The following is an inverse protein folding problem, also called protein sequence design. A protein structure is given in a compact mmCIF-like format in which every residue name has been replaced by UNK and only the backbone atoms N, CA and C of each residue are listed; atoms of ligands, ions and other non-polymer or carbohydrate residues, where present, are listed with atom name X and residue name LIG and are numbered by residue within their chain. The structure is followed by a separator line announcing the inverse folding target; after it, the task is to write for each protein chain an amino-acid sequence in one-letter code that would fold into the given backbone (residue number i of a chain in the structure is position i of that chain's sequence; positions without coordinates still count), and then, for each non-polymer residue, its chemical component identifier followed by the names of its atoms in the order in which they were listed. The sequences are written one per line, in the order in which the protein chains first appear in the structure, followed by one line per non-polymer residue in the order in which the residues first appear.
data_IF_133399836114
#
_entry.id   IF_133399836114
#
_cell.length_a   1.000
_cell.length_b   1.000
_cell.length_c   1.000
_cell.angle_alpha   90.00
_cell.angle_beta   90.00
_cell.angle_gamma   90.00
#
_symmetry.space_group_name_H-M   'P 1'
#
loop_
_entity.id
_entity.type
_entity.pdbx_description
1 polymer ?
#
# COMPACT_ATOMS: atom_id res chain seq x y z
N UNK A 1 -35.65 30.70 1.48
CA UNK A 1 -36.65 29.76 2.47
C UNK A 1 -36.39 31.08 4.17
N UNK A 2 -37.40 31.45 4.30
CA UNK A 2 -37.64 32.39 4.96
C UNK A 2 -37.05 32.52 6.43
N UNK A 3 -36.32 33.37 7.45
CA UNK A 3 -35.86 33.43 8.76
C UNK A 3 -36.66 32.71 9.54
N UNK A 4 -36.53 31.88 10.70
CA UNK A 4 -37.49 31.73 11.97
C UNK A 4 -36.13 31.82 12.70
N UNK A 5 -36.19 33.11 13.34
CA UNK A 5 -35.44 33.44 14.63
C UNK A 5 -36.47 35.23 14.88
N UNK A 6 -37.64 35.05 15.47
CA UNK A 6 -38.40 36.26 15.48
C UNK A 6 -37.89 37.13 16.98
N UNK A 7 -37.85 38.75 16.84
CA UNK A 7 -37.10 39.45 18.39
C UNK A 7 -37.68 38.99 19.41
N UNK A 8 -37.14 38.08 20.11
CA UNK A 8 -36.84 37.93 21.78
C UNK A 8 -34.95 37.20 22.34
N UNK A 9 -34.25 37.07 21.54
CA UNK A 9 -33.30 36.36 21.27
C UNK A 9 -31.99 36.63 21.66
N UNK A 10 -32.10 37.07 23.42
CA UNK A 10 -30.89 37.15 23.94
C UNK A 10 -30.91 36.47 25.12
N UNK A 11 -31.81 36.51 25.57
CA UNK A 11 -32.24 35.00 26.51
C UNK A 11 -32.58 33.77 26.00
N UNK A 12 -33.09 34.11 25.15
CA UNK A 12 -33.29 32.59 24.18
C UNK A 12 -31.78 31.84 23.40
N UNK A 13 -31.52 32.76 23.56
CA UNK A 13 -30.00 32.03 22.56
C UNK A 13 -29.22 31.41 23.36
N UNK A 14 -29.07 31.77 24.96
CA UNK A 14 -28.41 31.00 25.57
C UNK A 14 -29.25 29.19 25.97
N UNK A 15 -30.21 29.72 26.34
CA UNK A 15 -31.19 28.63 26.37
C UNK A 15 -31.26 27.35 25.19
N UNK A 16 -31.26 27.97 24.32
CA UNK A 16 -31.02 27.41 22.70
C UNK A 16 -30.29 26.45 22.66
N UNK A 17 -28.84 27.45 22.67
CA UNK A 17 -27.43 26.76 23.27
C UNK A 17 -27.13 25.21 23.79
N UNK A 18 -27.95 25.73 25.04
CA UNK A 18 -27.43 24.64 26.38
C UNK A 18 -28.71 23.60 25.77
N UNK A 19 -30.07 23.68 25.30
CA UNK A 19 -31.03 22.37 24.89
C UNK A 19 -30.46 22.10 23.96
N UNK A 20 -29.71 22.69 22.67
CA UNK A 20 -28.97 21.99 21.02
C UNK A 20 -27.73 20.97 21.88
N UNK A 21 -27.10 21.19 22.96
CA UNK A 21 -25.71 20.75 23.67
C UNK A 21 -26.30 19.54 24.56
N UNK A 22 -27.58 19.40 25.35
CA UNK A 22 -28.09 18.71 26.08
C UNK A 22 -28.58 17.07 25.17
N UNK A 23 -29.57 17.98 24.40
CA UNK A 23 -29.80 16.73 23.36
C UNK A 23 -29.20 16.33 22.34
N UNK A 24 -28.09 16.59 21.71
CA UNK A 24 -26.60 16.10 21.12
C UNK A 24 -26.04 14.85 21.75
N UNK A 25 -26.63 13.65 21.17
CA UNK A 25 -26.29 12.34 21.16
C UNK A 25 -24.66 12.16 21.61
N UNK A 26 -23.44 12.95 21.41
CA UNK A 26 -22.41 12.69 20.88
C UNK A 26 -21.59 13.17 22.85
N UNK A 27 -20.71 13.10 23.49
CA UNK A 27 -20.05 14.07 24.44
C UNK A 27 -19.04 15.11 23.73
N UNK A 28 -19.46 16.17 24.19
CA UNK A 28 -19.26 17.04 23.16
C UNK A 28 -18.54 18.89 25.01
N UNK A 29 -17.85 19.07 24.56
CA UNK A 29 -17.56 20.51 25.03
C UNK A 29 -16.79 21.43 24.19
N UNK A 30 -17.14 22.75 25.41
CA UNK A 30 -16.39 24.19 24.71
C UNK A 30 -15.58 24.42 25.57
N UNK A 31 -14.54 25.14 24.76
CA UNK A 31 -13.12 25.50 25.28
C UNK A 31 -13.08 27.36 25.07
N UNK A 32 -12.52 28.13 25.45
CA UNK A 32 -12.16 29.79 25.33
C UNK A 32 -11.19 29.62 26.31
N UNK A 33 -10.17 30.94 25.50
CA UNK A 33 -9.04 30.80 26.09
C UNK A 33 -7.84 30.00 27.09
N UNK A 34 -8.17 28.39 26.58
CA UNK A 34 -7.43 27.11 27.10
C UNK A 34 -8.23 26.71 28.23
N UNK A 35 -9.07 27.12 28.64
CA UNK A 35 -9.79 26.98 29.67
C UNK A 35 -11.37 25.95 29.15
N UNK A 36 -11.84 25.14 29.83
CA UNK A 36 -13.33 24.80 29.36
C UNK A 36 -14.17 25.20 29.80
N UNK A 37 -15.52 25.58 29.25
CA UNK A 37 -16.08 26.75 29.68
C UNK A 37 -17.67 26.09 29.48
N UNK A 38 -17.64 24.64 29.07
CA UNK A 38 -19.11 24.13 29.13
C UNK A 38 -18.69 22.56 28.81
N UNK A 39 -19.04 21.65 29.07
CA UNK A 39 -19.36 20.49 28.90
C UNK A 39 -21.15 19.97 28.86
N UNK A 40 -21.71 19.01 27.58
CA UNK A 40 -22.93 18.25 28.23
C UNK A 40 -22.59 17.19 29.14
N UNK A 41 -23.73 16.63 29.44
CA UNK A 41 -24.07 15.58 30.39
C UNK A 41 -23.55 14.51 29.94
N UNK A 42 -23.26 14.21 28.59
CA UNK A 42 -22.17 12.99 28.15
C UNK A 42 -21.00 13.12 28.31
N UNK A 43 -20.69 14.20 28.39
CA UNK A 43 -19.21 14.80 28.42
C UNK A 43 -18.35 14.42 29.80
N UNK A 44 -19.42 15.07 31.01
CA UNK A 44 -19.37 14.70 32.07
C UNK A 44 -19.61 13.67 32.53
N UNK A 45 -20.50 12.89 32.21
CA UNK A 45 -20.46 11.34 32.45
C UNK A 45 -19.45 10.38 32.17
N UNK A 46 -18.40 10.64 31.22
CA UNK A 46 -17.06 10.38 30.29
C UNK A 46 -15.94 10.06 31.59
N UNK A 47 -16.58 10.57 32.75
CA UNK A 47 -15.58 10.37 34.33
C UNK A 47 -14.19 11.00 34.18
N UNK A 48 -14.39 12.39 34.73
CA UNK A 48 -13.34 12.99 35.35
C UNK A 48 -13.47 14.70 35.89
N UNK A 49 -14.60 14.82 35.43
CA UNK A 49 -15.13 16.18 35.55
C UNK A 49 -15.93 16.09 37.41
N UNK A 50 -15.53 16.12 38.71
CA UNK A 50 -15.90 16.74 40.07
C UNK A 50 -16.46 18.04 39.83
N UNK A 51 -18.00 18.45 40.02
CA UNK A 51 -18.81 19.28 40.59
C UNK A 51 -18.23 20.56 39.52
N UNK A 52 -19.24 20.76 39.16
CA UNK A 52 -20.04 22.42 38.72
C UNK A 52 -18.99 22.98 37.77
N UNK A 53 -17.50 23.02 37.70
CA UNK A 53 -16.56 24.55 37.52
C UNK A 53 -15.63 23.86 37.05
N UNK A 54 -15.14 23.61 35.39
CA UNK A 54 -14.77 22.75 34.69
C UNK A 54 -13.40 24.05 34.48
N UNK A 55 -12.54 24.00 35.35
CA UNK A 55 -11.34 25.51 34.53
C UNK A 55 -10.37 24.72 33.80
N UNK A 56 -9.91 23.51 33.98
CA UNK A 56 -9.33 22.64 32.88
C UNK A 56 -10.04 21.88 32.49
N UNK A 57 -10.22 20.85 31.11
CA UNK A 57 -11.54 20.56 30.65
C UNK A 57 -11.90 18.92 31.16
N UNK A 58 -11.22 18.54 31.88
CA UNK A 58 -10.60 17.12 32.74
C UNK A 58 -10.34 16.03 31.64
N UNK A 59 -10.59 16.53 30.65
CA UNK A 59 -10.19 15.74 29.48
C UNK A 59 -8.29 15.48 29.15
N UNK A 60 -7.66 16.38 30.21
CA UNK A 60 -6.46 15.89 30.50
C UNK A 60 -6.23 14.78 31.19
N UNK A 61 -6.57 14.77 32.20
CA UNK A 61 -6.86 13.69 33.34
C UNK A 61 -7.12 12.10 32.79
N UNK A 62 -7.76 12.06 31.48
CA UNK A 62 -8.33 10.75 30.61
C UNK A 62 -7.33 10.63 29.76
N UNK A 63 -6.53 11.46 29.09
CA UNK A 63 -5.42 11.21 28.57
C UNK A 63 -3.99 10.31 28.53
N UNK A 64 -3.58 10.20 28.10
CA UNK A 64 -1.75 9.26 28.38
C UNK A 64 -0.99 10.58 28.20
N UNK A 65 0.24 10.93 28.72
CA UNK A 65 1.25 11.67 28.06
C UNK A 65 1.64 12.65 26.69
N UNK A 66 1.67 11.32 25.91
CA UNK A 66 1.79 11.13 24.32
C UNK A 66 0.22 12.09 23.69
N UNK A 67 -1.00 11.38 24.14
CA UNK A 67 -2.13 12.14 23.67
C UNK A 67 -2.60 13.22 24.14
N UNK A 68 -1.78 13.92 25.43
CA UNK A 68 -2.16 15.51 25.80
C UNK A 68 -0.90 16.13 24.98
N UNK A 69 0.14 15.71 24.57
CA UNK A 69 1.21 16.85 23.60
C UNK A 69 0.26 16.95 21.99
N UNK A 70 -0.21 15.70 21.75
CA UNK A 70 -1.02 15.97 20.74
C UNK A 70 -1.93 16.50 20.50
N UNK A 71 -2.92 16.61 21.64
CA UNK A 71 -3.93 17.10 21.62
C UNK A 71 -3.58 19.03 22.20
N UNK A 72 -2.61 19.12 22.96
CA UNK A 72 -2.05 20.59 22.91
C UNK A 72 -1.45 21.14 21.12
N UNK A 73 -1.07 20.35 20.51
CA UNK A 73 -0.34 21.04 19.33
C UNK A 73 -1.60 20.93 18.35
N UNK A 74 -2.59 20.36 18.28
CA UNK A 74 -3.82 20.57 18.04
C UNK A 74 -4.54 22.17 17.87
N UNK A 75 -4.92 22.06 19.14
CA UNK A 75 -5.16 23.16 19.61
C UNK A 75 -4.32 24.80 19.59
N UNK A 76 -3.03 24.51 19.54
CA UNK A 76 -2.02 25.65 18.98
C UNK A 76 -1.92 26.26 17.72
N UNK A 77 -2.30 24.99 16.74
CA UNK A 77 -2.55 25.01 15.31
C UNK A 77 -4.25 24.95 14.55
N UNK A 78 -5.04 25.50 15.27
CA UNK A 78 -6.15 25.61 15.35
C UNK A 78 -6.47 26.89 14.16
N UNK A 79 -7.40 26.48 12.96
CA UNK A 79 -7.47 28.01 12.58
C UNK A 79 -9.24 27.90 12.76
N UNK A 80 -9.59 29.46 12.29
CA UNK A 80 -11.17 29.62 12.15
C UNK A 80 -11.58 28.41 11.18
N UNK A 81 -12.50 27.60 11.44
CA UNK A 81 -13.35 27.08 10.60
C UNK A 81 -12.82 25.61 9.80
N UNK A 82 -11.25 25.43 10.54
CA UNK A 82 -10.48 24.11 10.07
C UNK A 82 -11.35 23.53 11.28
N UNK A 83 -11.36 22.02 10.83
CA UNK A 83 -12.10 20.81 11.94
C UNK A 83 -10.33 19.85 11.92
N UNK A 84 -10.15 20.08 13.34
CA UNK A 84 -8.78 18.96 13.50
C UNK A 84 -9.74 17.74 13.50
N UNK A 85 -9.02 16.49 13.65
CA UNK A 85 -9.77 15.22 13.67
C UNK A 85 -8.40 14.29 14.32
N UNK A 86 -8.43 13.93 15.87
CA UNK A 86 -7.26 13.36 16.29
C UNK A 86 -7.75 11.86 17.18
N UNK A 87 -6.81 11.02 16.63
CA UNK A 87 -7.46 9.58 17.76
C UNK A 87 -6.96 9.69 18.58
N UNK A 88 -7.47 9.78 19.77
CA UNK A 88 -6.71 9.35 20.83
C UNK A 88 -6.94 7.94 21.79
N UNK A 89 -6.76 8.01 23.04
CA UNK A 89 -7.16 6.47 24.01
C UNK A 89 -7.75 7.74 25.82
N UNK A 90 -8.65 6.89 25.92
CA UNK A 90 -9.19 7.41 27.29
C UNK A 90 -8.91 6.48 28.40
N UNK A 91 -8.42 6.77 29.11
CA UNK A 91 -8.14 5.96 30.49
C UNK A 91 -8.99 6.56 31.22
N UNK A 92 -9.83 5.15 31.20
CA UNK A 92 -10.77 5.26 32.09
C UNK A 92 -10.28 4.60 33.47
N UNK A 93 -11.56 5.48 34.69
CA UNK A 93 -11.80 4.71 36.08
C UNK A 93 -11.60 3.41 35.68
N UNK A 94 -10.64 2.53 36.85
CA UNK A 94 -10.44 1.33 37.25
C UNK A 94 -9.79 -0.11 35.61
N UNK A 95 -8.60 1.59 34.88
CA UNK A 95 -7.92 1.14 34.28
C UNK A 95 -8.26 0.44 32.30
N UNK A 96 -9.53 0.90 32.22
CA UNK A 96 -10.35 0.25 30.79
C UNK A 96 -9.72 1.18 29.79
N UNK A 97 -9.02 1.21 28.60
CA UNK A 97 -8.98 2.36 28.03
C UNK A 97 -9.40 2.03 26.63
N UNK A 98 -10.34 3.21 26.62
CA UNK A 98 -11.33 2.97 25.10
C UNK A 98 -11.06 4.21 24.36
N UNK A 99 -10.92 3.72 22.79
CA UNK A 99 -10.07 4.34 21.42
C UNK A 99 -11.12 5.33 21.18
N UNK A 100 -11.03 6.61 21.18
CA UNK A 100 -12.14 7.29 20.78
C UNK A 100 -10.93 8.60 19.43
N UNK A 101 -12.34 8.84 18.89
CA UNK A 101 -12.24 10.24 17.90
C UNK A 101 -12.50 11.21 18.18
N UNK A 102 -11.70 12.20 18.85
CA UNK A 102 -11.53 13.76 19.05
C UNK A 102 -11.82 15.12 17.61
N UNK A 103 -12.74 14.89 17.85
CA UNK A 103 -12.69 16.13 15.93
C UNK A 103 -12.83 17.63 17.66
N UNK A 104 -11.99 18.53 16.99
CA UNK A 104 -11.79 19.86 17.33
C UNK A 104 -11.93 21.15 16.26
N UNK A 105 -13.15 21.96 16.44
CA UNK A 105 -13.26 23.00 15.45
C UNK A 105 -13.22 24.20 16.54
N UNK A 106 -12.16 25.81 15.79
CA UNK A 106 -13.06 26.54 16.15
C UNK A 106 -13.42 27.73 15.75
N UNK A 107 -14.49 28.68 16.34
CA UNK A 107 -15.28 29.35 16.03
C UNK A 107 -14.63 30.78 16.34
N UNK A 108 -15.06 32.12 15.93
CA UNK A 108 -14.58 33.60 16.42
C UNK A 108 -16.44 33.76 16.93
N UNK A 109 -16.42 34.73 18.13
CA UNK A 109 -17.85 35.42 18.35
C UNK A 109 -17.04 36.59 19.02
N UNK A 110 -17.26 37.92 18.26
CA UNK A 110 -16.86 39.08 19.15
C UNK A 110 -15.74 39.40 19.49
N UNK A 111 -14.23 38.65 18.49
CA UNK A 111 -13.29 38.37 18.90
C UNK A 111 -12.84 38.09 19.83
N UNK A 112 -13.29 37.12 20.33
CA UNK A 112 -12.77 35.95 21.03
C UNK A 112 -13.39 34.51 20.48
N UNK A 113 -12.27 33.72 20.86
CA UNK A 113 -12.06 32.58 20.41
C UNK A 113 -12.73 31.00 21.08
N UNK A 114 -13.15 30.53 20.87
CA UNK A 114 -13.84 29.16 21.06
C UNK A 114 -13.53 28.01 20.47
N UNK A 115 -13.17 27.24 21.00
CA UNK A 115 -13.32 25.87 20.56
C UNK A 115 -13.95 24.62 21.20
N UNK A 116 -15.34 24.19 19.85
CA UNK A 116 -15.83 22.95 20.24
C UNK A 116 -15.09 21.63 19.93
N UNK A 117 -15.44 20.76 20.91
CA UNK A 117 -14.49 19.36 20.95
C UNK A 117 -15.95 18.89 21.15
N UNK A 118 -15.80 17.76 20.08
CA UNK A 118 -16.66 16.45 20.15
C UNK A 118 -16.01 15.08 19.94
N UNK A 119 -16.82 14.28 21.15
CA UNK A 119 -15.59 12.67 21.35
C UNK A 119 -16.81 11.58 20.47
N UNK A 120 -16.19 11.12 19.57
CA UNK A 120 -16.72 9.65 19.44
C UNK A 120 -16.08 8.54 19.56
N UNK A 121 -16.86 7.93 20.15
CA UNK A 121 -16.04 6.38 20.56
C UNK A 121 -16.86 5.57 19.07
N UNK A 122 -15.35 4.96 18.54
CA UNK A 122 -15.22 4.26 17.49
C UNK A 122 -16.15 2.84 17.76
N UNK A 123 -16.97 2.88 17.27
CA UNK A 123 -17.92 1.17 16.94
C UNK A 123 -16.74 0.46 16.61
N UNK A 124 -17.04 -1.23 17.00
CA UNK A 124 -15.77 -2.33 16.72
C UNK A 124 -15.84 -2.46 15.48
N UNK A 125 -17.47 -1.89 14.43
CA UNK A 125 -17.37 -2.15 12.96
C UNK A 125 -16.41 -1.03 12.25
N UNK A 126 -15.99 -0.07 12.54
CA UNK A 126 -15.56 1.14 12.00
C UNK A 126 -14.16 0.96 12.40
N UNK A 127 -13.56 0.30 13.45
CA UNK A 127 -12.18 -0.18 13.71
C UNK A 127 -11.49 -1.62 12.76
N UNK A 128 -13.06 -2.15 12.79
CA UNK A 128 -12.82 -3.61 11.59
C UNK A 128 -12.48 -3.23 10.65
N UNK A 129 -13.36 -2.10 9.87
CA UNK A 129 -13.29 -1.41 8.45
C UNK A 129 -11.71 -0.94 8.03
N UNK A 130 -11.38 -0.08 9.13
CA UNK A 130 -10.31 0.30 8.82
C UNK A 130 -9.28 -0.47 8.79
N UNK A 131 -9.41 -1.61 9.77
CA UNK A 131 -8.15 -2.61 9.79
C UNK A 131 -8.53 -3.62 8.01
N UNK A 132 -9.24 -3.44 8.12
CA UNK A 132 -9.62 -4.39 6.66
C UNK A 132 -9.17 -3.51 5.31
N UNK A 133 -9.57 -2.18 5.06
CA UNK A 133 -8.78 -1.49 4.36
C UNK A 133 -7.44 -1.21 4.76
N UNK A 134 -6.79 -1.36 5.63
CA UNK A 134 -5.22 -1.09 5.81
C UNK A 134 -4.61 -2.70 5.23
N UNK A 135 -5.14 -3.61 5.27
CA UNK A 135 -4.62 -5.07 5.03
C UNK A 135 -5.30 -4.85 3.75
N UNK A 136 -6.04 -4.41 3.19
CA UNK A 136 -6.16 -4.78 1.58
C UNK A 136 -5.11 -3.72 0.71
N UNK A 137 -5.00 -2.38 1.50
CA UNK A 137 -4.47 -1.59 0.30
C UNK A 137 -3.07 -1.07 0.46
N UNK A 138 -2.46 -1.78 1.76
CA UNK A 138 -1.00 -1.21 2.23
C UNK A 138 -0.43 -2.61 2.79
N UNK A 139 0.80 -2.34 2.47
CA UNK A 139 2.23 -3.43 3.14
C UNK A 139 2.21 -3.27 4.57
N UNK A 140 1.99 -4.37 5.02
CA UNK A 140 2.21 -4.91 6.34
C UNK A 140 3.46 -4.56 7.13
N UNK A 141 4.32 -4.52 6.61
CA UNK A 141 5.86 -4.26 7.24
C UNK A 141 5.91 -2.66 7.11
N UNK A 142 5.70 -1.98 5.93
CA UNK A 142 5.83 -0.35 5.45
C UNK A 142 5.34 0.28 6.05
N UNK A 143 4.09 -0.33 5.73
CA UNK A 143 2.55 0.83 5.93
C UNK A 143 2.07 1.74 4.71
N UNK A 144 2.93 1.53 3.89
CA UNK A 144 2.78 2.11 2.72
C UNK A 144 1.73 1.30 1.69
N UNK A 145 1.19 2.18 0.57
CA UNK A 145 0.12 2.02 -0.28
C UNK A 145 0.87 0.52 -0.73
N UNK A 146 0.12 -0.31 -0.59
CA UNK A 146 0.58 -1.86 -1.67
C UNK A 146 0.21 -1.38 -3.15
N UNK A 147 0.49 -2.72 -3.87
CA UNK A 147 0.30 -2.41 -5.52
C UNK A 147 -1.25 -2.14 -5.97
N UNK A 148 -1.82 -2.45 -5.19
CA UNK A 148 -3.30 -2.61 -5.71
C UNK A 148 -3.41 -0.88 -5.68
N UNK A 149 -3.54 -0.23 -4.27
CA UNK A 149 -3.35 0.95 -3.99
C UNK A 149 -2.91 2.21 -4.40
N UNK A 150 -1.60 1.80 -5.10
CA UNK A 150 -0.67 2.47 -6.09
C UNK A 150 -1.58 2.42 -7.54
N UNK A 151 -2.27 1.36 -7.87
CA UNK A 151 -2.87 1.37 -9.21
C UNK A 151 -3.78 1.91 -9.37
N UNK A 152 -4.99 2.29 -8.39
CA UNK A 152 -5.81 2.83 -7.96
C UNK A 152 -5.11 4.67 -8.57
N UNK A 153 -4.15 5.01 -7.39
CA UNK A 153 -3.52 6.27 -7.66
C UNK A 153 -3.37 6.49 -8.82
N UNK A 154 -2.20 5.94 -9.40
CA UNK A 154 -2.11 6.26 -11.53
C UNK A 154 -3.38 6.15 -11.94
N UNK A 155 -4.19 5.20 -11.74
CA UNK A 155 -5.40 5.63 -12.67
C UNK A 155 -6.36 7.48 -12.14
N UNK A 156 -6.19 7.37 -10.95
CA UNK A 156 -6.98 8.57 -10.57
C UNK A 156 -5.94 9.80 -11.17
N UNK A 157 -4.56 9.78 -11.23
CA UNK A 157 -3.90 10.76 -12.13
C UNK A 157 -3.85 10.62 -13.40
N UNK A 158 -4.19 9.60 -13.87
CA UNK A 158 -4.14 9.20 -15.64
C UNK A 158 -5.59 9.99 -15.84
N UNK A 159 -6.83 9.60 -15.09
CA UNK A 159 -8.10 10.29 -15.23
C UNK A 159 -8.05 12.15 -14.64
N UNK A 160 -7.10 12.38 -14.04
CA UNK A 160 -7.06 13.82 -13.99
C UNK A 160 -6.33 14.72 -14.94
N UNK A 161 -4.99 13.94 -15.19
CA UNK A 161 -4.20 14.40 -16.66
C UNK A 161 -5.16 14.57 -17.62
N UNK A 162 -5.92 13.31 -18.09
CA UNK A 162 -6.75 13.61 -19.49
C UNK A 162 -7.93 14.95 -19.21
N UNK A 163 -8.45 15.43 -18.31
CA UNK A 163 -9.40 15.84 -17.53
C UNK A 163 -8.83 17.30 -17.57
N UNK A 164 -7.87 18.04 -17.14
CA UNK A 164 -7.15 18.86 -16.99
C UNK A 164 -5.57 19.49 -18.11
N UNK A 165 -5.28 18.82 -18.68
CA UNK A 165 -4.16 18.75 -19.30
C UNK A 165 -2.75 18.23 -18.40
N UNK A 166 -2.77 18.13 -17.43
CA UNK A 166 -1.61 17.72 -16.20
C UNK A 166 -0.77 16.55 -16.75
N UNK A 167 0.21 17.15 -15.97
CA UNK A 167 1.55 15.83 -16.18
C UNK A 167 1.64 15.21 -14.73
N UNK A 168 2.15 14.13 -15.23
CA UNK A 168 2.56 13.60 -13.77
C UNK A 168 4.07 12.30 -14.24
N UNK A 169 4.41 11.67 -13.08
CA UNK A 169 5.55 10.83 -13.29
C UNK A 169 5.43 9.50 -12.44
N UNK A 170 5.52 8.31 -13.07
CA UNK A 170 5.88 7.20 -12.46
C UNK A 170 7.08 6.84 -12.32
N UNK A 171 7.48 6.45 -10.85
CA UNK A 171 9.18 6.10 -10.98
C UNK A 171 9.02 4.69 -10.04
N UNK A 172 9.92 3.66 -10.62
CA UNK A 172 9.88 2.22 -10.20
C UNK A 172 11.67 2.24 -9.48
N UNK A 173 11.66 1.94 -8.26
CA UNK A 173 12.79 1.88 -7.53
C UNK A 173 13.00 0.46 -6.89
N UNK A 174 14.76 -0.01 -6.88
CA UNK A 174 14.87 -1.10 -6.13
C UNK A 174 16.10 -1.23 -5.70
N UNK A 175 16.40 -1.43 -4.25
CA UNK A 175 17.32 -1.33 -3.13
C UNK A 175 18.31 -2.62 -4.22
N UNK A 176 19.99 -1.67 -4.40
CA UNK A 176 20.85 -2.58 -5.08
C UNK A 176 21.49 -3.50 -3.94
N UNK A 177 21.63 -4.57 -4.24
CA UNK A 177 21.91 -5.36 -3.41
C UNK A 177 21.26 -5.59 -1.87
N UNK A 178 19.91 -5.99 -1.88
CA UNK A 178 19.50 -5.87 -0.91
C UNK A 178 19.23 -7.26 -0.68
N UNK A 179 18.77 -8.41 -1.02
CA UNK A 179 19.25 -9.74 -1.11
C UNK A 179 20.58 -10.52 -0.42
N UNK A 180 21.67 -10.15 -0.51
CA UNK A 180 22.78 -10.11 0.04
C UNK A 180 22.81 -9.74 1.46
N UNK A 181 22.60 -8.89 1.86
CA UNK A 181 22.14 -8.33 3.15
C UNK A 181 21.35 -9.17 3.66
N UNK A 182 19.82 -9.82 3.28
CA UNK A 182 19.18 -10.59 4.04
C UNK A 182 19.93 -11.58 4.50
N UNK A 183 21.04 -12.47 3.42
CA UNK A 183 21.38 -13.55 3.57
C UNK A 183 22.56 -13.72 4.38
N UNK A 184 23.35 -12.29 4.37
CA UNK A 184 24.02 -11.92 5.48
C UNK A 184 24.15 -11.60 7.26
N UNK A 185 22.53 -11.10 6.64
CA UNK A 185 22.02 -10.64 8.61
C UNK A 185 20.45 -11.24 8.32
N UNK A 186 19.97 -11.70 8.07
CA UNK A 186 18.90 -12.31 8.11
C UNK A 186 18.09 -11.49 8.06
N UNK A 187 16.47 -11.91 8.00
CA UNK A 187 15.44 -11.22 7.21
C UNK A 187 15.04 -9.80 8.31
N UNK A 188 15.37 -10.30 9.50
CA UNK A 188 15.03 -8.85 10.66
C UNK A 188 15.69 -7.72 10.60
N UNK A 189 16.77 -8.29 9.78
CA UNK A 189 17.84 -6.84 9.29
C UNK A 189 17.01 -5.96 7.88
N UNK A 190 17.02 -7.13 6.96
CA UNK A 190 16.37 -6.48 6.00
C UNK A 190 14.98 -5.86 6.16
N UNK A 191 14.00 -6.12 7.23
CA UNK A 191 12.57 -5.95 7.53
C UNK A 191 13.09 -4.19 7.88
N UNK A 192 14.07 -4.19 9.05
CA UNK A 192 14.69 -3.11 9.80
C UNK A 192 14.92 -1.76 8.66
N UNK A 193 15.73 -2.39 7.39
CA UNK A 193 16.19 -1.86 5.92
C UNK A 193 15.06 -0.94 5.50
N UNK A 194 14.34 -1.84 5.49
CA UNK A 194 12.62 -1.35 4.29
C UNK A 194 11.64 -0.71 5.25
N UNK A 195 11.74 -0.58 6.17
CA UNK A 195 11.22 0.27 7.30
C UNK A 195 11.73 1.61 6.99
N UNK A 196 12.99 1.94 7.79
CA UNK A 196 13.80 3.14 7.15
C UNK A 196 13.71 3.46 6.22
N UNK A 197 13.92 2.66 4.77
CA UNK A 197 13.87 3.03 3.35
C UNK A 197 12.59 3.79 3.15
N UNK A 198 11.47 3.04 3.75
CA UNK A 198 10.02 3.72 3.72
C UNK A 198 9.80 4.67 4.29
N UNK A 199 10.35 5.03 5.36
CA UNK A 199 10.81 6.53 5.89
C UNK A 199 11.44 7.57 5.29
N UNK A 200 12.35 7.14 4.37
CA UNK A 200 12.95 7.97 3.79
C UNK A 200 12.18 8.58 2.91
N UNK A 201 12.30 7.65 1.87
CA UNK A 201 11.10 7.82 0.78
C UNK A 201 10.03 8.95 1.05
N UNK A 202 9.16 8.73 1.84
CA UNK A 202 7.86 9.54 2.33
C UNK A 202 8.35 10.86 2.84
N UNK A 203 9.82 11.50 3.51
CA UNK A 203 10.61 12.73 3.43
C UNK A 203 11.01 12.93 2.60
N UNK A 204 11.10 12.27 1.07
CA UNK A 204 11.38 12.58 -0.20
C UNK A 204 10.44 13.67 -0.90
N UNK A 205 9.16 12.68 -1.01
CA UNK A 205 8.16 13.38 -1.54
C UNK A 205 7.29 14.74 -1.16
N UNK A 206 6.28 15.34 -1.35
CA UNK A 206 5.56 16.12 -1.21
C UNK A 206 3.72 15.31 -0.89
N UNK A 207 2.85 15.74 0.19
CA UNK A 207 2.11 15.11 0.65
C UNK A 207 0.94 14.94 -0.11
N UNK A 208 1.18 15.56 -1.69
CA UNK A 208 0.26 15.11 -2.47
C UNK A 208 0.93 14.18 -3.85
N UNK A 209 2.13 13.33 -3.54
CA UNK A 209 2.61 12.47 -4.39
C UNK A 209 2.39 11.27 -3.48
N UNK A 210 2.36 10.38 -4.52
CA UNK A 210 2.32 8.62 -3.79
C UNK A 210 3.95 8.32 -3.40
N UNK A 211 4.07 7.33 -2.48
CA UNK A 211 5.02 6.20 -2.05
C UNK A 211 4.58 4.75 -2.04
N UNK A 212 4.74 3.71 -2.68
CA UNK A 212 3.85 2.72 -2.87
C UNK A 212 5.35 1.86 -2.72
N UNK A 213 5.01 0.29 -1.62
CA UNK A 213 6.28 -0.48 -1.96
C UNK A 213 4.97 -2.05 -2.69
N UNK A 214 5.77 -1.84 -3.86
CA UNK A 214 5.22 -3.29 -4.62
C UNK A 214 5.34 -4.86 -4.00
N UNK A 215 6.47 -5.12 -3.25
CA UNK A 215 6.96 -6.41 -2.69
C UNK A 215 8.48 -6.48 -2.55
N UNK A 216 9.09 -7.52 -1.85
CA UNK A 216 10.98 -7.40 -1.79
C UNK A 216 11.43 -6.33 -1.16
N UNK A 217 12.22 -5.82 -1.91
CA UNK A 217 12.90 -4.45 -2.18
C UNK A 217 12.37 -3.71 -3.28
N UNK A 218 11.29 -3.86 -4.01
CA UNK A 218 10.63 -2.91 -4.93
C UNK A 218 9.74 -2.12 -4.74
N UNK A 219 9.69 -0.37 -4.83
CA UNK A 219 9.23 0.58 -4.59
C UNK A 219 8.84 1.46 -5.84
N UNK A 220 7.75 2.28 -5.53
CA UNK A 220 7.13 3.06 -6.63
C UNK A 220 7.14 4.43 -6.20
N UNK A 221 6.82 5.08 -6.75
CA UNK A 221 6.33 7.05 -6.97
C UNK A 221 5.73 7.18 -7.55
N UNK A 222 5.04 8.12 -7.50
CA UNK A 222 3.65 8.92 -8.13
C UNK A 222 3.87 10.17 -7.67
N UNK A 223 4.52 10.83 -9.00
CA UNK A 223 5.30 12.49 -8.62
C UNK A 223 4.06 13.34 -9.21
N UNK A 224 3.67 14.13 -8.69
CA UNK A 224 2.40 14.75 -9.17
C UNK A 224 2.74 15.97 -9.87
N UNK A 225 1.98 16.97 -10.56
CA UNK A 225 2.40 17.88 -11.32
C UNK A 225 3.96 17.89 -11.72
N UNK A 226 4.55 17.30 -11.99
CA UNK A 226 5.69 17.06 -12.63
C UNK A 226 5.79 16.55 -14.06
N UNK A 227 6.30 17.70 -15.01
CA UNK A 227 6.03 17.44 -16.61
C UNK A 227 7.23 16.90 -17.63
N UNK A 228 8.70 17.04 -16.59
CA UNK A 228 10.10 16.91 -17.58
C UNK A 228 11.06 16.58 -16.55
N UNK A 229 12.12 16.06 -16.77
CA UNK A 229 13.36 15.65 -16.04
C UNK A 229 13.81 16.40 -14.80
N UNK A 230 14.19 17.61 -15.28
CA UNK A 230 14.80 18.78 -14.34
C UNK A 230 14.04 19.03 -13.20
N UNK A 231 12.38 18.78 -13.08
CA UNK A 231 11.69 18.75 -11.77
C UNK A 231 11.60 17.32 -11.39
N UNK A 232 11.55 16.27 -11.76
CA UNK A 232 11.54 14.84 -11.27
C UNK A 232 12.73 14.90 -10.27
N UNK A 233 13.79 15.17 -11.36
CA UNK A 233 15.53 14.85 -10.71
C UNK A 233 15.83 15.48 -9.64
N UNK A 234 15.14 16.21 -9.09
CA UNK A 234 15.28 17.04 -7.82
C UNK A 234 14.53 16.35 -6.65
N UNK A 235 13.44 15.40 -6.94
CA UNK A 235 12.85 14.52 -6.09
C UNK A 235 13.87 13.13 -5.94
N UNK A 236 14.19 12.95 -7.67
CA UNK A 236 14.95 11.55 -7.44
C UNK A 236 16.22 11.47 -7.19
N UNK A 237 17.37 12.94 -7.01
CA UNK A 237 18.55 12.82 -6.60
C UNK A 237 18.41 13.01 -5.00
N UNK A 238 17.17 13.32 -4.81
CA UNK A 238 17.26 13.63 -3.07
C UNK A 238 16.83 12.24 -2.74
N UNK A 239 16.02 11.33 -3.43
CA UNK A 239 15.71 9.89 -2.68
C UNK A 239 16.75 9.08 -2.74
N UNK A 240 18.17 9.13 -3.86
CA UNK A 240 19.41 8.32 -3.82
C UNK A 240 20.35 8.84 -3.04
N UNK A 241 20.21 10.20 -2.61
CA UNK A 241 21.11 10.61 -1.52
C UNK A 241 20.66 10.43 -0.15
N UNK A 242 19.35 10.21 -0.17
CA UNK A 242 19.01 10.00 1.08
C UNK A 242 18.91 8.47 1.42
N UNK A 243 18.59 7.55 1.07
CA UNK A 243 18.82 6.13 0.85
C UNK A 243 20.45 5.39 1.11
N UNK A 244 21.51 6.30 0.12
CA UNK A 244 22.53 6.20 0.47
C UNK A 244 23.09 6.50 2.05
N UNK A 245 22.61 7.24 2.76
CA UNK A 245 22.94 7.04 4.08
C UNK A 245 23.15 5.77 4.73
N UNK A 246 23.92 5.66 5.37
CA UNK A 246 23.97 4.76 6.07
C UNK A 246 23.33 3.99 7.14
N UNK A 247 23.07 2.79 6.84
CA UNK A 247 21.61 2.27 8.25
C UNK A 247 22.67 2.05 9.49
N UNK A 248 22.06 2.29 10.37
CA UNK A 248 22.25 1.71 11.60
C UNK A 248 21.58 0.48 12.30
N UNK A 249 22.63 -0.64 12.13
CA UNK A 249 21.24 -1.63 12.33
C UNK A 249 22.49 -2.36 13.66
N UNK A 250 21.59 -2.35 15.22
CA UNK A 250 21.76 -3.00 16.22
C UNK A 250 23.80 -2.88 16.54
N UNK A 251 24.76 -3.30 15.72
CA UNK A 251 26.00 -3.56 15.70
C UNK A 251 26.84 -3.27 14.72
N UNK A 252 26.15 -3.00 13.01
CA UNK A 252 26.78 -3.18 11.74
C UNK A 252 26.16 -1.76 11.54
N UNK A 253 26.76 -0.80 10.66
CA UNK A 253 26.34 -0.13 9.56
C UNK A 253 26.71 -0.53 8.18
N UNK A 254 25.53 -0.49 7.50
CA UNK A 254 25.20 -1.19 6.31
C UNK A 254 24.84 -0.02 5.18
N UNK A 255 25.24 -0.08 4.58
CA UNK A 255 25.47 1.37 3.06
C UNK A 255 24.53 0.41 1.98
N UNK A 256 23.52 1.37 1.27
CA UNK A 256 22.82 0.14 0.25
C UNK A 256 22.59 1.56 -0.64
N UNK A 257 22.25 0.89 -2.02
CA UNK A 257 21.93 2.18 -3.02
C UNK A 257 20.67 1.80 -3.72
N UNK A 258 20.14 2.50 -4.25
CA UNK A 258 18.98 2.32 -5.33
C UNK A 258 19.14 2.99 -6.35
N UNK A 259 18.69 2.33 -7.32
CA UNK A 259 18.36 2.24 -8.31
C UNK A 259 17.14 2.66 -8.98
N UNK A 260 16.81 3.67 -10.07
CA UNK A 260 15.40 4.20 -10.05
C UNK A 260 15.04 4.34 -11.89
N UNK A 261 13.95 4.40 -12.12
CA UNK A 261 13.15 4.53 -13.44
C UNK A 261 12.00 5.19 -13.55
N UNK A 262 12.14 6.15 -14.73
CA UNK A 262 10.72 7.54 -14.35
C UNK A 262 10.32 7.14 -15.92
N UNK A 263 9.06 7.11 -15.67
CA UNK A 263 8.43 7.15 -17.16
C UNK A 263 7.46 8.67 -16.82
N UNK A 264 7.08 9.60 -18.10
CA UNK A 264 5.99 10.64 -17.66
C UNK A 264 4.94 10.38 -18.20
N UNK A 265 3.66 10.90 -17.74
CA UNK A 265 2.25 10.94 -18.06
C UNK A 265 2.20 12.28 -18.95
N UNK A 266 1.94 12.67 -20.06
CA UNK A 266 1.47 11.45 -21.29
C UNK A 266 2.50 10.97 -22.34
N UNK A 267 3.76 11.98 -22.41
CA UNK A 267 5.27 11.39 -22.56
C UNK A 267 4.87 9.89 -23.18
N UNK A 268 5.20 9.20 -21.98
CA UNK A 268 5.89 8.05 -22.25
C UNK A 268 4.47 7.03 -22.15
N UNK A 269 3.36 7.12 -21.67
CA UNK A 269 2.01 6.88 -21.77
C UNK A 269 0.88 7.01 -21.14
N UNK A 270 -0.11 6.27 -21.51
CA UNK A 270 -1.67 7.12 -20.91
C UNK A 270 -2.03 6.03 -20.54
N UNK A 271 -1.74 4.51 -20.38
CA UNK A 271 -1.82 3.32 -19.47
C UNK A 271 -1.18 2.95 -18.20
N UNK A 272 -1.61 2.45 -17.02
CA UNK A 272 -0.68 2.08 -16.18
C UNK A 272 0.73 1.31 -16.58
N UNK A 273 0.17 0.49 -17.55
CA UNK A 273 0.73 -0.89 -17.75
C UNK A 273 2.19 -0.30 -18.93
N UNK A 274 2.04 0.83 -19.82
CA UNK A 274 2.59 1.79 -20.52
C UNK A 274 3.90 2.37 -19.38
N UNK A 275 2.94 3.15 -18.36
CA UNK A 275 3.85 4.06 -17.58
C UNK A 275 4.92 2.90 -17.04
N UNK A 276 4.53 2.12 -16.03
CA UNK A 276 4.86 1.10 -15.30
C UNK A 276 6.47 0.18 -16.12
N UNK A 277 5.99 -0.06 -17.17
CA UNK A 277 6.92 -0.82 -18.06
C UNK A 277 7.99 -0.31 -18.22
N UNK A 278 7.70 0.90 -18.66
CA UNK A 278 8.90 2.09 -19.00
C UNK A 278 9.82 2.42 -18.24
N UNK A 279 9.55 2.74 -16.88
CA UNK A 279 10.14 3.15 -15.47
C UNK A 279 10.62 2.39 -14.95
N UNK A 280 10.18 1.12 -15.46
CA UNK A 280 11.02 -0.10 -14.88
C UNK A 280 12.45 -0.71 -15.35
N UNK A 281 12.02 -0.77 -17.33
CA UNK A 281 13.22 -0.47 -18.19
C UNK A 281 14.07 0.40 -17.66
N UNK A 282 13.44 1.95 -17.46
CA UNK A 282 15.07 2.28 -17.20
C UNK A 282 15.27 2.03 -16.08
N UNK A 283 14.67 1.64 -14.67
CA UNK A 283 15.42 1.47 -13.71
C UNK A 283 16.52 0.94 -13.71
N UNK A 284 16.20 -0.19 -14.64
CA UNK A 284 17.03 -1.76 -15.06
C UNK A 284 18.77 -1.22 -15.63
N UNK A 285 17.91 0.34 -16.79
CA UNK A 285 19.19 0.56 -17.31
C UNK A 285 20.59 1.23 -16.70
N UNK A 286 19.77 1.82 -15.85
CA UNK A 286 20.40 2.49 -14.52
C UNK A 286 21.41 1.55 -13.43
N UNK A 287 20.55 -0.03 -13.46
CA UNK A 287 21.31 -0.74 -12.17
C UNK A 287 22.71 -1.43 -13.54
N UNK A 288 22.41 -1.57 -14.78
CA UNK A 288 23.03 -1.97 -15.73
C UNK A 288 24.63 -0.50 -15.82
N UNK A 289 24.41 0.14 -15.79
CA UNK A 289 25.37 1.66 -15.51
C UNK A 289 26.29 1.59 -14.21
N UNK A 290 25.29 0.83 -13.34
CA UNK A 290 26.79 0.60 -11.82
C UNK A 290 25.70 0.96 -11.27
N UNK A 291 24.51 0.80 -10.95
CA UNK A 291 23.51 1.57 -9.95
C UNK A 291 23.57 3.09 -9.11
N UNK A 292 23.32 2.91 -8.65
CA UNK A 292 22.74 4.37 -7.72
C UNK A 292 22.79 5.77 -8.47
N UNK A 293 22.04 5.73 -9.29
CA UNK A 293 21.32 6.23 -10.27
C UNK A 293 19.96 6.17 -10.63
N UNK A 294 19.12 7.58 -11.40
CA UNK A 294 18.63 7.25 -12.45
C UNK A 294 18.65 7.33 -13.46
N UNK A 295 17.10 6.56 -14.58
CA UNK A 295 17.83 7.03 -15.71
C UNK A 295 16.44 7.13 -16.06
N UNK A 296 15.63 7.92 -17.33
CA UNK A 296 14.23 8.23 -17.74
C UNK A 296 13.86 7.10 -19.07
N UNK A 297 12.75 6.70 -19.33
CA UNK A 297 12.43 6.05 -20.00
C UNK A 297 12.84 6.95 -21.58
N UNK A 298 13.37 5.67 -22.47
CA UNK A 298 13.68 6.04 -23.50
C UNK A 298 13.04 5.44 -24.85
N UNK A 299 11.58 5.36 -24.24
CA UNK A 299 10.17 4.86 -25.09
C UNK A 299 10.12 2.86 -25.34
N UNK A 300 11.20 2.86 -24.53
CA UNK A 300 11.68 0.84 -24.86
C UNK A 300 10.77 0.77 -23.56
N UNK A 301 10.45 -0.78 -23.69
CA UNK A 301 9.87 -1.28 -22.67
C UNK A 301 10.39 -2.78 -22.54
N UNK A 302 10.63 -2.85 -21.23
CA UNK A 302 11.59 -3.44 -20.90
C UNK A 302 11.87 -5.20 -21.13
N UNK A 303 12.10 -5.94 -21.89
CA UNK A 303 13.04 -7.73 -21.71
C UNK A 303 13.11 -8.36 -20.47
N UNK A 304 13.92 -7.45 -19.73
CA UNK A 304 14.63 -7.96 -18.56
C UNK A 304 14.01 -7.85 -17.02
N UNK A 305 12.66 -6.91 -16.77
CA UNK A 305 11.96 -7.32 -15.66
C UNK A 305 11.51 -8.23 -15.75
N UNK A 306 10.69 -8.69 -16.90
CA UNK A 306 10.14 -9.82 -17.65
C UNK A 306 11.04 -11.41 -17.09
N UNK A 307 12.55 -11.33 -17.39
CA UNK A 307 13.15 -11.94 -17.12
C UNK A 307 13.35 -12.56 -15.27
N UNK A 308 14.06 -11.30 -14.77
CA UNK A 308 14.01 -11.44 -13.24
C UNK A 308 12.65 -11.83 -12.38
N UNK A 309 11.99 -11.14 -12.86
CA UNK A 309 10.63 -11.74 -12.29
C UNK A 309 10.42 -13.16 -12.28
N UNK A 310 10.86 -13.47 -13.62
CA UNK A 310 10.24 -15.12 -13.67
C UNK A 310 11.76 -16.10 -13.43
N UNK A 311 12.67 -15.79 -12.88
CA UNK A 311 14.02 -15.75 -12.21
C UNK A 311 13.87 -17.33 -11.66
N UNK A 312 12.99 -17.32 -10.25
CA UNK A 312 13.06 -17.93 -9.87
C UNK A 312 12.29 -19.71 -10.53
N UNK A 313 11.34 -19.46 -10.89
CA UNK A 313 10.46 -20.05 -12.18
C UNK A 313 11.24 -20.49 -13.09
N UNK A 314 12.06 -20.15 -13.63
CA UNK A 314 13.07 -20.43 -15.06
C UNK A 314 14.62 -20.94 -14.78
N UNK A 315 14.96 -20.95 -13.57
CA UNK A 315 16.22 -21.60 -12.85
C UNK A 315 16.32 -22.69 -12.00
N UNK A 316 15.15 -22.91 -11.09
CA UNK A 316 15.01 -23.70 -9.96
C UNK A 316 13.66 -24.00 -9.30
N UNK A 317 12.93 -25.13 -10.29
CA UNK A 317 11.82 -25.73 -9.35
C UNK A 317 12.21 -26.99 -9.65
N UNK A 318 12.20 -27.40 -8.39
CA UNK A 318 12.39 -29.17 -8.51
C UNK A 318 11.82 -29.27 -6.69
N UNK A 319 10.53 -29.92 -6.67
CA UNK A 319 10.31 -30.26 -5.30
C UNK A 319 10.22 -31.81 -5.31
N UNK A 320 10.79 -32.40 -6.21
CA UNK A 320 11.35 -33.65 -5.71
C UNK A 320 10.63 -35.27 -6.02
N UNK A 321 9.58 -35.09 -6.88
CA UNK A 321 8.49 -35.55 -7.45
C UNK A 321 8.48 -35.61 -9.06
N UNK A 322 8.91 -36.75 -9.78
CA UNK A 322 9.33 -36.90 -10.84
C UNK A 322 8.13 -36.37 -11.91
N UNK A 323 7.20 -36.70 -11.64
CA UNK A 323 6.19 -36.49 -12.95
C UNK A 323 5.54 -34.56 -12.43
N UNK A 324 5.88 -33.93 -11.20
CA UNK A 324 5.79 -32.78 -11.03
C UNK A 324 6.72 -31.81 -11.65
N UNK A 325 8.01 -32.36 -11.25
CA UNK A 325 9.47 -31.63 -11.71
C UNK A 325 9.34 -31.60 -12.81
N UNK A 326 8.62 -32.62 -14.21
CA UNK A 326 8.74 -32.19 -15.40
C UNK A 326 7.79 -31.36 -16.01
N UNK A 327 6.57 -31.41 -15.23
CA UNK A 327 5.98 -30.53 -15.90
C UNK A 327 6.36 -28.85 -15.52
N UNK A 328 6.77 -28.40 -14.35
CA UNK A 328 7.32 -27.57 -14.08
C UNK A 328 8.34 -27.12 -14.88
N UNK A 329 9.25 -28.26 -15.48
CA UNK A 329 10.21 -27.84 -16.32
C UNK A 329 9.66 -27.40 -17.91
N UNK A 330 8.59 -28.16 -18.26
CA UNK A 330 7.60 -27.31 -19.54
C UNK A 330 7.19 -26.37 -19.34
N UNK A 331 6.93 -25.77 -18.28
CA UNK A 331 6.10 -24.80 -18.08
C UNK A 331 7.35 -23.30 -18.35
N UNK A 332 8.62 -23.92 -17.49
CA UNK A 332 9.58 -23.01 -17.55
C UNK A 332 10.14 -22.78 -18.47
N UNK A 333 10.57 -24.14 -19.62
CA UNK A 333 10.68 -24.09 -21.09
C UNK A 333 9.93 -23.08 -22.07
N UNK A 334 8.73 -23.28 -21.74
CA UNK A 334 7.77 -21.96 -22.66
C UNK A 334 8.26 -20.83 -22.03
N UNK A 335 8.47 -20.38 -20.97
CA UNK A 335 8.29 -19.00 -20.28
C UNK A 335 9.79 -18.64 -20.36
N UNK A 336 10.71 -19.66 -20.93
CA UNK A 336 12.22 -18.87 -21.61
C UNK A 336 11.72 -18.80 -22.91
N UNK A 337 11.05 -19.59 -23.70
CA UNK A 337 10.77 -19.15 -25.06
C UNK A 337 9.96 -17.90 -25.49
N UNK A 338 9.10 -17.54 -24.66
CA UNK A 338 8.31 -16.37 -24.47
C UNK A 338 8.83 -15.25 -24.53
N UNK A 339 10.11 -15.36 -23.22
CA UNK A 339 11.30 -14.47 -23.03
C UNK A 339 11.77 -14.15 -24.10
N UNK A 340 12.60 -15.47 -25.04
CA UNK A 340 13.46 -15.10 -25.99
C UNK A 340 12.55 -14.58 -27.35
N UNK A 341 11.43 -14.98 -27.36
CA UNK A 341 10.48 -14.33 -28.77
C UNK A 341 10.58 -12.97 -28.60
N UNK A 342 10.28 -12.24 -27.28
CA UNK A 342 10.27 -10.55 -26.95
C UNK A 342 11.60 -10.04 -27.22
N UNK A 343 12.80 -10.29 -27.69
CA UNK A 343 13.94 -10.31 -28.05
C UNK A 343 14.07 -10.57 -29.61
N UNK A 344 13.91 -11.09 -30.59
CA UNK A 344 13.45 -11.95 -31.59
C UNK A 344 12.64 -11.03 -31.81
N UNK A 345 12.32 -10.40 -33.61
CA UNK A 345 11.60 -10.18 -33.87
C UNK A 345 10.35 -10.79 -34.50
N UNK A 346 9.99 -12.38 -33.75
CA UNK A 346 9.43 -12.66 -33.78
C UNK A 346 7.57 -12.61 -34.30
N UNK A 347 7.14 -13.37 -34.80
CA UNK A 347 5.53 -12.79 -35.70
C UNK A 347 4.49 -12.89 -34.19
N UNK A 348 4.11 -11.72 -35.00
CA UNK A 348 2.27 -11.96 -34.00
C UNK A 348 1.75 -13.12 -33.71
N UNK A 349 1.72 -13.91 -34.70
CA UNK A 349 1.11 -15.19 -34.57
C UNK A 349 2.04 -16.68 -33.73
N UNK A 350 2.90 -16.60 -34.01
CA UNK A 350 4.20 -17.39 -33.23
C UNK A 350 4.00 -17.09 -31.30
N UNK A 351 4.65 -15.49 -31.30
CA UNK A 351 3.52 -14.99 -30.39
C UNK A 351 1.99 -15.43 -29.09
N UNK A 352 1.60 -15.90 -29.81
CA UNK A 352 -0.02 -15.89 -29.77
C UNK A 352 0.17 -17.87 -29.28
N UNK A 353 1.02 -18.37 -30.52
CA UNK A 353 0.97 -19.79 -30.08
C UNK A 353 1.29 -20.05 -28.98
N UNK A 354 2.71 -19.15 -28.42
CA UNK A 354 3.33 -19.65 -27.20
C UNK A 354 2.23 -19.39 -26.35
N UNK A 355 1.57 -18.52 -26.07
CA UNK A 355 0.60 -18.11 -25.00
C UNK A 355 -0.12 -18.83 -24.87
N UNK A 356 -0.85 -19.18 -26.25
CA UNK A 356 -2.16 -20.69 -25.92
C UNK A 356 -0.97 -21.44 -25.06
N UNK A 357 -0.35 -21.92 -25.67
CA UNK A 357 0.73 -23.25 -25.01
C UNK A 357 0.73 -23.60 -23.40
N UNK A 358 1.24 -22.01 -23.24
CA UNK A 358 1.43 -21.82 -22.01
C UNK A 358 0.73 -21.78 -20.98
N UNK A 359 -0.62 -21.76 -21.26
CA UNK A 359 -2.32 -21.75 -20.88
C UNK A 359 -2.21 -23.26 -21.15
N UNK A 360 -1.83 -24.20 -21.86
CA UNK A 360 -2.10 -25.33 -22.03
C UNK A 360 -1.38 -26.29 -20.83
N UNK A 361 -0.29 -26.40 -20.81
CA UNK A 361 0.38 -26.58 -20.06
C UNK A 361 -0.07 -26.63 -18.33
N UNK A 362 -0.14 -25.29 -18.21
CA UNK A 362 -0.46 -24.79 -16.83
C UNK A 362 -1.93 -25.79 -16.54
N UNK A 363 -2.66 -25.83 -17.49
CA UNK A 363 -3.83 -26.52 -16.82
C UNK A 363 -4.01 -28.49 -17.05
N UNK A 364 -2.85 -28.66 -17.63
CA UNK A 364 -2.69 -29.97 -17.89
C UNK A 364 -1.64 -30.61 -16.36
N UNK A 365 -0.77 -29.49 -15.79
CA UNK A 365 -0.52 -29.90 -14.46
C UNK A 365 -1.57 -29.53 -13.50
N UNK A 366 -2.40 -28.48 -13.53
CA UNK A 366 -3.52 -28.87 -12.05
C UNK A 366 -4.13 -29.63 -12.21
N UNK A 367 -5.16 -30.45 -13.27
CA UNK A 367 -5.62 -31.78 -13.46
C UNK A 367 -4.27 -32.38 -13.37
N UNK A 368 -2.82 -32.86 -13.28
CA UNK A 368 -2.25 -33.95 -12.82
C UNK A 368 -2.58 -33.58 -11.12
N UNK A 369 -2.24 -32.65 -10.49
CA UNK A 369 -2.45 -32.44 -9.22
C UNK A 369 -3.94 -32.60 -8.27
N UNK A 370 -4.94 -32.40 -9.25
CA UNK A 370 -6.26 -32.81 -8.95
C UNK A 370 -6.40 -34.46 -8.74
N UNK A 371 -5.89 -34.97 -9.46
CA UNK A 371 -5.83 -36.77 -10.13
C UNK A 371 -5.03 -37.35 -8.70
N UNK A 372 -4.25 -36.66 -8.59
CA UNK A 372 -2.95 -37.52 -7.41
C UNK A 372 -3.89 -36.43 -5.84
N UNK A 373 -4.03 -35.56 -5.66
CA UNK A 373 -5.42 -35.23 -4.23
C UNK A 373 -6.62 -36.37 -4.72
N UNK A 374 -7.24 -36.81 -5.20
CA UNK A 374 -8.30 -37.89 -5.64
C UNK A 374 -7.84 -38.89 -5.54
N UNK A 375 -6.75 -39.66 -6.17
CA UNK A 375 -6.23 -41.18 -5.86
C UNK A 375 -5.80 -41.11 -4.21
N UNK A 376 -5.18 -40.21 -3.89
CA UNK A 376 -4.00 -40.35 -2.16
C UNK A 376 -5.73 -39.50 -1.90
N UNK A 377 -6.11 -39.16 -1.49
CA UNK A 377 -7.36 -38.57 -0.47
C UNK A 377 -6.43 -37.37 0.43
N UNK A 378 -5.67 -36.47 0.03
CA UNK A 378 -4.72 -35.20 0.03
C UNK A 378 -5.49 -34.17 0.11
N UNK A 379 -5.68 -33.04 1.45
CA UNK A 379 -6.38 -32.61 1.79
C UNK A 379 -7.76 -32.01 0.97
N UNK A 380 -8.12 -30.67 1.32
CA UNK A 380 -9.82 -30.37 0.65
C UNK A 380 -9.58 -29.76 -0.66
N UNK A 381 -10.36 -30.95 -1.78
CA UNK A 381 -10.40 -30.41 -3.13
C UNK A 381 -10.96 -29.16 -3.61
N UNK A 382 -12.22 -29.14 -2.96
CA UNK A 382 -13.21 -28.00 -3.20
C UNK A 382 -12.16 -26.62 -3.09
N UNK A 383 -11.26 -25.96 -2.17
CA UNK A 383 -11.03 -24.93 -2.39
C UNK A 383 -9.28 -24.98 -3.00
N UNK A 384 -8.90 -26.39 -3.24
CA UNK A 384 -7.88 -26.70 -4.34
C UNK A 384 -8.47 -26.12 -5.61
N UNK A 385 -9.29 -26.60 -6.05
CA UNK A 385 -10.14 -26.53 -7.66
C UNK A 385 -10.54 -25.07 -7.29
N UNK A 386 -10.81 -24.33 -7.13
CA UNK A 386 -11.23 -22.66 -6.84
C UNK A 386 -9.88 -22.34 -7.09
N UNK A 387 -9.22 -22.34 -6.30
CA UNK A 387 -7.83 -21.65 -6.24
C UNK A 387 -6.81 -22.09 -8.10
N UNK A 388 -7.08 -23.01 -8.37
CA UNK A 388 -6.74 -23.09 -10.27
C UNK A 388 -8.13 -22.44 -10.64
N UNK A 389 -8.96 -22.79 -10.50
CA UNK A 389 -9.95 -22.03 -11.48
C UNK A 389 -9.91 -20.55 -11.48
N UNK A 390 -9.45 -19.95 -10.26
CA UNK A 390 -8.82 -18.13 -10.40
C UNK A 390 -7.67 -18.41 -11.02
N UNK A 391 -6.77 -18.66 -10.95
CA UNK A 391 -5.35 -18.46 -11.84
C UNK A 391 -5.79 -19.02 -13.11
N UNK A 392 -6.03 -19.86 -13.73
CA UNK A 392 -6.80 -19.74 -15.67
C UNK A 392 -7.44 -18.76 -15.48
N UNK A 393 -8.40 -18.30 -15.02
CA UNK A 393 -9.13 -17.19 -15.35
C UNK A 393 -8.27 -15.77 -15.58
N UNK A 394 -7.34 -15.67 -14.71
CA UNK A 394 -6.36 -14.30 -14.63
C UNK A 394 -5.44 -14.76 -15.74
N UNK A 395 -4.97 -15.77 -16.06
CA UNK A 395 -4.14 -16.32 -17.04
C UNK A 395 -4.63 -15.96 -18.62
N UNK A 396 -5.87 -16.28 -18.93
CA UNK A 396 -6.68 -16.19 -19.56
C UNK A 396 -6.94 -14.40 -19.98
N UNK A 397 -7.39 -13.78 -18.87
CA UNK A 397 -7.41 -12.32 -19.45
C UNK A 397 -6.24 -11.46 -19.32
N UNK A 398 -5.18 -12.10 -19.30
CA UNK A 398 -4.25 -11.37 -19.57
C UNK A 398 -3.42 -12.18 -21.01
N UNK A 399 -3.82 -13.02 -21.55
CA UNK A 399 -3.42 -13.84 -22.80
C UNK A 399 -4.41 -13.15 -23.87
N UNK A 400 -5.61 -12.31 -23.09
CA UNK A 400 -6.58 -11.98 -24.22
C UNK A 400 -6.74 -10.11 -24.39
N UNK A 401 -5.47 -10.13 -23.77
CA UNK A 401 -5.37 -8.48 -24.00
C UNK A 401 -4.80 -8.10 -25.56
N UNK A 402 -5.62 -7.51 -25.92
CA UNK A 402 -5.08 -6.46 -27.38
C UNK A 402 -3.46 -5.88 -27.10
N UNK A 403 -2.26 -6.63 -27.52
CA UNK A 403 -1.40 -5.23 -27.02
C UNK A 403 -0.09 -6.13 -26.68
N UNK A 404 1.45 -6.27 -27.41
CA UNK A 404 2.17 -6.72 -26.83
C UNK A 404 2.54 -6.50 -25.41
N UNK A 405 1.83 -5.55 -24.97
CA UNK A 405 1.44 -4.87 -23.17
C UNK A 405 1.59 -6.13 -22.22
N UNK A 406 0.36 -6.95 -22.53
CA UNK A 406 0.43 -7.98 -21.78
C UNK A 406 1.29 -8.67 -21.32
N UNK A 407 2.56 -8.89 -21.06
CA UNK A 407 3.36 -9.55 -21.67
C UNK A 407 4.16 -9.11 -19.57
N UNK A 408 4.43 -7.90 -19.29
CA UNK A 408 5.39 -7.50 -17.95
C UNK A 408 3.73 -7.74 -17.24
N UNK A 409 2.41 -7.39 -17.21
CA UNK A 409 1.32 -8.05 -16.39
C UNK A 409 1.38 -9.40 -16.31
N UNK A 410 1.74 -10.26 -17.68
CA UNK A 410 2.27 -11.77 -17.32
C UNK A 410 3.30 -12.07 -16.20
N UNK A 411 4.22 -11.38 -16.71
CA UNK A 411 5.55 -11.91 -15.71
C UNK A 411 4.58 -11.56 -14.29
N UNK A 412 4.25 -10.61 -14.17
CA UNK A 412 3.86 -9.70 -12.60
C UNK A 412 2.63 -10.92 -12.01
N UNK A 413 2.00 -11.71 -12.83
CA UNK A 413 0.76 -12.62 -12.67
C UNK A 413 1.33 -14.28 -12.21
N UNK A 414 2.27 -14.35 -12.73
CA UNK A 414 2.82 -15.38 -13.27
C UNK A 414 3.99 -15.53 -11.88
N UNK A 415 4.90 -14.57 -11.84
CA UNK A 415 5.39 -13.77 -10.05
C UNK A 415 4.59 -14.24 -8.90
N UNK A 416 3.68 -13.84 -9.24
CA UNK A 416 2.21 -13.54 -7.79
C UNK A 416 1.62 -14.75 -7.33
N UNK A 417 1.53 -15.49 -8.52
CA UNK A 417 0.45 -16.59 -8.30
C UNK A 417 1.18 -18.62 -8.92
N UNK A 418 2.07 -18.02 -10.06
CA UNK A 418 2.37 -19.62 -10.49
C UNK A 418 3.34 -19.64 -9.19
N UNK A 419 4.35 -19.20 -9.55
CA UNK A 419 5.39 -19.30 -8.86
C UNK A 419 5.32 -19.59 -6.93
N UNK A 420 4.40 -18.48 -6.31
CA UNK A 420 4.29 -19.11 -5.38
C UNK A 420 3.13 -20.43 -4.99
N UNK A 421 2.26 -20.54 -6.04
CA UNK A 421 1.59 -22.10 -6.24
C UNK A 421 2.28 -22.71 -5.93
N UNK A 422 3.69 -23.01 -6.85
CA UNK A 422 4.75 -23.98 -6.68
C UNK A 422 5.04 -23.99 -5.45
N UNK A 423 5.92 -22.75 -4.83
CA UNK A 423 6.55 -23.10 -3.74
C UNK A 423 5.75 -23.18 -2.65
N UNK A 424 4.28 -22.95 -2.28
CA UNK A 424 3.48 -23.49 -1.72
C UNK A 424 2.45 -25.11 -1.35
N UNK A 425 1.70 -24.61 -2.33
CA UNK A 425 0.38 -25.53 -2.59
C UNK A 425 1.10 -27.31 -3.32
N UNK A 426 2.42 -26.74 -4.34
CA UNK A 426 2.89 -27.95 -4.90
C UNK A 426 3.29 -28.56 -4.32
N UNK A 427 4.97 -27.88 -3.45
CA UNK A 427 5.16 -28.39 -2.16
C UNK A 427 4.83 -28.54 -1.22
N UNK A 428 3.69 -28.89 -0.78
CA UNK A 428 2.92 -29.03 0.78
C UNK A 428 2.38 -30.73 -0.20
N UNK A 429 1.48 -30.63 -1.26
CA UNK A 429 1.33 -31.78 -1.92
C UNK A 429 2.33 -32.75 -2.33
N UNK A 430 3.02 -32.25 -2.29
CA UNK A 430 4.97 -33.47 -2.83
C UNK A 430 5.29 -34.01 -1.62
N UNK A 431 5.17 -33.17 -0.54
CA UNK A 431 5.52 -33.67 0.99
C UNK A 431 4.21 -34.75 1.39
N UNK A 432 3.05 -34.16 1.08
CA UNK A 432 2.39 -35.13 1.34
C UNK A 432 1.69 -36.81 1.10
N UNK A 433 2.22 -36.34 -0.66
CA UNK A 433 2.25 -37.69 -1.40
C UNK A 433 4.02 -38.96 -0.91
N UNK A 434 5.23 -37.64 -0.39
CA UNK A 434 6.12 -38.75 -0.43
C UNK A 434 5.64 -38.92 1.19
N UNK A 435 4.98 -38.26 2.73
CA UNK A 435 4.73 -39.25 3.59
C UNK A 435 4.03 -40.03 3.19
N UNK A 436 2.76 -40.20 2.65
CA UNK A 436 1.88 -41.48 1.86
C UNK A 436 2.62 -42.13 1.30
N UNK A 437 4.02 -42.31 1.55
CA UNK A 437 4.70 -43.23 0.67
C UNK A 437 5.16 -43.81 -1.17
N UNK A 438 4.31 -42.46 -1.50
CA UNK A 438 4.25 -42.78 -3.13
C UNK A 438 5.15 -42.10 -3.41
N UNK A 439 5.89 -42.78 -4.51
CA UNK A 439 7.20 -42.68 -5.09
C UNK A 439 6.87 -42.09 -6.80
N UNK A 440 7.04 -41.15 -6.72
CA UNK A 440 6.65 -40.24 -8.10
C UNK A 440 6.89 -40.93 -8.96
#
# INVERSE_FOLDING_TARGET
MQRIFTHSAFGDAENFFRALMHVAPLPMFVMSEGNCIYGNERFIRLHGCKDDFCATCGLEHLLGQEDREAVGQALASLKAGVVVRLPLQLLQTGGKVSAVDLSMSSLQIEKKSFVLGVISEKTEKERLRRLLDRLAFHDSLTELPNRILLFDRINQALSHAVRNGGSFAVVVLDLDGFKAINDELGHAAGDAILREVSRRLRACVRGVDTVARLGGDEFALILHEVGNEKEAGIVLNKVIRDVAVPFELASNQVALHASLGIAFCPLDGSTIQELLGRADYAMYAAKKSGGNAYCVSTGEIGETAFRHALEPLINNIRLGFEMIDEQHEEIAACLRGLLAALSDHETRAEMKWRADYLQHLTESHFHTEEDLILRYAIRDQAQHRDEHDNLLRQLEDFLHEPGCYGMTVMAHAMNDWLLPHIETLDADLVAQLKAAGVSG
#
